data_IF_875605925432
#
_entry.id   IF_875605925432
#
_cell.length_a   1.000
_cell.length_b   1.000
_cell.length_c   1.000
_cell.angle_alpha   90.00
_cell.angle_beta   90.00
_cell.angle_gamma   90.00
#
_symmetry.space_group_name_H-M   'P 1'
#
loop_
_entity.id
_entity.type
_entity.pdbx_description
1 polymer ?
#
# COMPACT_ATOMS: atom_id res chain seq x y z
N UNK A 1 11.86 -27.13 38.30
CA UNK A 1 10.58 -26.85 38.52
C UNK A 1 10.10 -25.37 38.21
N UNK A 2 10.84 -25.19 36.63
CA UNK A 2 10.26 -23.06 36.63
C UNK A 2 9.10 -23.55 34.66
N UNK A 3 9.00 -24.42 34.96
CA UNK A 3 8.56 -24.41 33.25
C UNK A 3 7.10 -23.78 33.07
N UNK A 4 5.95 -24.10 34.18
CA UNK A 4 4.62 -23.42 34.12
C UNK A 4 4.59 -22.10 34.04
N UNK A 5 5.09 -21.29 34.62
CA UNK A 5 4.70 -19.77 34.28
C UNK A 5 5.45 -18.79 32.85
N UNK A 6 6.61 -19.73 32.30
CA UNK A 6 7.22 -19.21 30.72
C UNK A 6 6.41 -19.94 29.79
N UNK A 7 5.54 -20.90 29.97
CA UNK A 7 4.59 -21.22 29.19
C UNK A 7 3.25 -20.54 29.42
N UNK A 8 2.88 -20.50 30.20
CA UNK A 8 1.32 -19.23 30.54
C UNK A 8 1.50 -18.43 29.83
N UNK A 9 3.44 -17.52 30.15
CA UNK A 9 3.71 -16.23 29.94
C UNK A 9 3.74 -16.37 27.90
N UNK A 10 3.96 -17.11 27.43
CA UNK A 10 4.12 -17.57 25.85
C UNK A 10 2.78 -17.63 25.09
N UNK A 11 1.86 -18.45 26.04
CA UNK A 11 0.84 -18.46 25.90
C UNK A 11 -0.03 -17.19 25.65
N UNK A 12 -0.23 -16.45 26.83
CA UNK A 12 -0.63 -15.05 27.10
C UNK A 12 -0.19 -14.21 25.90
N UNK A 13 1.23 -14.49 25.52
CA UNK A 13 1.95 -13.52 24.15
C UNK A 13 1.21 -14.08 23.56
N UNK A 14 0.80 -15.25 22.45
CA UNK A 14 0.43 -15.82 21.79
C UNK A 14 -0.88 -14.81 21.42
N UNK A 15 -2.17 -15.22 22.62
CA UNK A 15 -3.23 -14.91 22.65
C UNK A 15 -3.64 -13.28 22.78
N UNK A 16 -2.67 -12.48 23.26
CA UNK A 16 -2.34 -11.22 22.74
C UNK A 16 -1.98 -10.79 21.43
N UNK A 17 -0.94 -11.35 20.86
CA UNK A 17 -0.46 -10.74 19.59
C UNK A 17 -1.63 -11.57 18.64
N UNK A 18 -2.92 -12.47 18.84
CA UNK A 18 -3.64 -12.85 17.92
C UNK A 18 -4.53 -11.64 17.90
N UNK A 19 -5.52 -11.32 19.22
CA UNK A 19 -5.71 -9.85 18.95
C UNK A 19 -5.79 -8.52 18.28
N UNK A 20 -3.99 -8.71 18.61
CA UNK A 20 -3.49 -7.23 18.13
C UNK A 20 -3.54 -7.82 16.74
N UNK A 21 -2.86 -8.73 15.95
CA UNK A 21 -3.26 -8.96 14.37
C UNK A 21 -4.69 -8.62 13.62
N UNK A 22 -5.92 -9.07 14.59
CA UNK A 22 -7.26 -9.00 14.47
C UNK A 22 -7.31 -7.02 13.95
N UNK A 23 -6.92 -6.62 14.87
CA UNK A 23 -7.62 -5.37 14.72
C UNK A 23 -6.61 -4.69 13.85
N UNK A 24 -5.15 -4.77 13.97
CA UNK A 24 -4.48 -4.28 12.82
C UNK A 24 -5.03 -5.30 11.32
N UNK A 25 -5.61 -5.92 11.06
CA UNK A 25 -6.24 -6.03 9.76
C UNK A 25 -7.19 -5.81 9.66
N UNK A 26 -8.53 -5.25 10.55
CA UNK A 26 -9.24 -4.80 10.07
C UNK A 26 -8.89 -3.16 9.73
N UNK A 27 -8.08 -2.61 10.23
CA UNK A 27 -7.40 -1.30 10.50
C UNK A 27 -6.73 -1.31 8.95
N UNK A 28 -5.85 -2.51 8.34
CA UNK A 28 -5.45 -2.55 7.10
C UNK A 28 -6.82 -2.47 6.22
N UNK A 29 -7.98 -3.35 5.97
CA UNK A 29 -8.81 -3.47 5.43
C UNK A 29 -9.35 -2.43 4.89
N UNK A 30 -9.39 -1.59 6.38
CA UNK A 30 -10.08 -0.12 6.02
C UNK A 30 -9.47 1.45 5.44
N UNK A 31 -8.24 1.69 5.64
CA UNK A 31 -8.02 1.99 4.47
C UNK A 31 -7.52 1.47 3.52
N UNK A 32 -7.36 0.50 2.98
CA UNK A 32 -7.56 0.17 1.93
C UNK A 32 -8.69 0.46 0.97
N UNK A 33 -10.09 0.01 1.95
CA UNK A 33 -11.66 0.80 0.89
C UNK A 33 -10.78 2.23 1.27
N UNK A 34 -10.49 3.03 1.84
CA UNK A 34 -10.31 4.59 2.19
C UNK A 34 -9.98 5.19 0.81
N UNK A 35 -8.38 4.40 0.37
CA UNK A 35 -7.71 4.45 -0.44
C UNK A 35 -8.23 4.58 -2.17
N UNK A 36 -9.01 3.40 -1.87
CA UNK A 36 -9.95 3.00 -3.16
C UNK A 36 -10.75 3.94 -3.69
N UNK A 37 -11.51 4.55 -2.50
CA UNK A 37 -12.94 5.46 -2.50
C UNK A 37 -12.29 6.90 -2.90
N UNK A 38 -11.46 6.99 -2.56
CA UNK A 38 -10.27 8.17 -2.73
C UNK A 38 -10.29 8.45 -3.96
N UNK A 39 -9.38 7.31 -4.73
CA UNK A 39 -8.70 7.16 -5.90
C UNK A 39 -9.86 7.04 -7.13
N UNK A 40 -10.97 6.46 -6.75
CA UNK A 40 -12.34 6.61 -7.43
C UNK A 40 -12.52 7.87 -7.16
N UNK A 41 -12.64 8.60 -6.77
CA UNK A 41 -13.32 9.94 -6.78
C UNK A 41 -12.49 10.98 -7.47
N UNK A 42 -10.88 10.60 -7.54
CA UNK A 42 -9.85 11.53 -8.45
C UNK A 42 -9.77 11.38 -10.07
N UNK A 43 -10.27 9.96 -9.92
CA UNK A 43 -10.62 9.09 -10.77
C UNK A 43 -11.70 9.63 -12.10
N UNK A 44 -12.66 10.02 -11.71
CA UNK A 44 -13.96 10.60 -11.82
C UNK A 44 -14.01 11.88 -11.97
N UNK A 45 -13.43 13.19 -10.81
CA UNK A 45 -13.08 13.94 -11.50
C UNK A 45 -12.32 14.14 -12.68
N UNK A 46 -11.39 13.64 -12.84
CA UNK A 46 -10.91 13.88 -14.31
C UNK A 46 -11.48 13.07 -15.10
N UNK A 47 -12.77 12.38 -15.16
CA UNK A 47 -12.88 12.11 -16.44
C UNK A 47 -13.65 13.74 -17.67
N UNK A 48 -13.46 13.26 -18.37
CA UNK A 48 -13.24 14.55 -19.74
C UNK A 48 -15.57 14.79 -19.80
N UNK A 49 -15.90 15.98 -20.05
CA UNK A 49 -17.10 16.26 -19.85
C UNK A 49 -17.48 16.78 -21.17
N UNK A 50 -16.37 16.92 -22.08
CA UNK A 50 -16.67 16.80 -23.45
C UNK A 50 -17.24 15.23 -24.13
N UNK A 51 -18.23 15.57 -25.11
CA UNK A 51 -18.21 14.78 -25.90
C UNK A 51 -17.40 13.81 -26.71
N UNK A 52 -17.74 12.91 -27.31
CA UNK A 52 -16.77 11.60 -27.93
C UNK A 52 -15.86 12.07 -29.18
N UNK A 53 -16.80 13.19 -30.15
CA UNK A 53 -15.86 14.36 -31.00
C UNK A 53 -15.08 14.90 -30.93
N UNK A 54 -15.39 15.23 -30.30
CA UNK A 54 -14.43 16.61 -29.31
C UNK A 54 -13.17 16.05 -28.86
N UNK A 55 -13.28 14.97 -27.40
CA UNK A 55 -12.20 14.51 -27.35
C UNK A 55 -11.44 13.54 -28.27
N UNK A 56 -11.55 13.32 -29.39
CA UNK A 56 -11.08 12.91 -30.39
C UNK A 56 -10.02 13.77 -31.34
N UNK A 57 -10.66 14.83 -31.34
CA UNK A 57 -10.13 16.29 -31.81
C UNK A 57 -8.73 16.88 -31.00
N UNK A 58 -9.57 16.67 -29.74
CA UNK A 58 -8.45 17.24 -28.62
C UNK A 58 -7.04 16.61 -28.56
N UNK A 59 -7.52 14.84 -29.04
CA UNK A 59 -6.33 14.05 -29.01
C UNK A 59 -5.36 14.14 -29.96
N UNK A 60 -5.80 14.26 -31.22
CA UNK A 60 -5.52 14.82 -32.35
C UNK A 60 -4.65 15.68 -32.88
N UNK A 61 -5.35 17.03 -32.21
CA UNK A 61 -4.74 17.96 -31.72
C UNK A 61 -3.36 17.92 -31.11
N UNK A 62 -3.33 17.66 -29.88
CA UNK A 62 -1.73 17.04 -29.08
C UNK A 62 -1.03 16.38 -29.97
N UNK A 63 -1.72 14.89 -30.50
CA UNK A 63 -0.80 14.31 -31.53
C UNK A 63 -0.17 15.19 -32.92
N UNK A 64 -0.50 16.26 -33.03
CA UNK A 64 -0.13 16.90 -34.14
C UNK A 64 0.87 18.07 -33.64
N UNK A 65 1.15 18.09 -32.18
CA UNK A 65 2.34 19.02 -31.59
C UNK A 65 3.52 18.30 -32.21
N UNK A 66 4.44 19.14 -31.70
CA UNK A 66 5.91 18.34 -31.86
C UNK A 66 6.00 17.59 -30.80
N UNK A 67 6.67 16.52 -30.87
CA UNK A 67 7.07 15.64 -30.39
C UNK A 67 7.27 16.12 -28.75
N UNK A 68 8.48 17.26 -28.40
CA UNK A 68 8.70 17.87 -27.27
C UNK A 68 7.96 19.08 -27.28
N UNK A 69 6.74 19.43 -27.63
CA UNK A 69 5.91 20.57 -27.49
C UNK A 69 5.02 19.86 -26.55
N UNK A 70 4.40 18.27 -26.48
CA UNK A 70 3.50 17.58 -26.26
C UNK A 70 3.23 17.75 -24.59
N UNK A 71 4.17 17.32 -24.10
CA UNK A 71 4.11 17.10 -22.06
C UNK A 71 4.34 18.61 -21.82
N UNK A 72 4.59 19.25 -22.56
CA UNK A 72 4.69 21.14 -21.96
C UNK A 72 3.09 21.86 -22.29
N UNK A 73 2.42 21.52 -23.33
CA UNK A 73 1.24 21.63 -23.26
C UNK A 73 0.35 20.73 -22.14
N UNK A 74 0.29 19.31 -22.06
CA UNK A 74 -0.17 18.83 -20.90
C UNK A 74 -0.08 19.30 -19.93
N UNK A 75 1.11 19.50 -19.24
CA UNK A 75 1.35 19.93 -17.76
C UNK A 75 0.39 21.49 -17.58
N UNK A 76 1.00 22.21 -18.46
CA UNK A 76 -0.14 23.58 -18.67
C UNK A 76 -1.58 23.26 -18.49
N UNK A 77 -1.95 22.81 -19.59
CA UNK A 77 -3.67 21.96 -19.24
C UNK A 77 -3.88 21.49 -17.75
N UNK A 78 -3.02 20.25 -17.35
CA UNK A 78 -3.09 19.50 -16.01
C UNK A 78 -3.08 21.08 -14.73
N UNK A 79 -2.07 21.89 -14.51
CA UNK A 79 -1.95 22.92 -14.13
C UNK A 79 -2.99 23.78 -13.82
N UNK A 80 -3.36 24.14 -14.83
CA UNK A 80 -4.78 24.86 -15.01
C UNK A 80 -6.33 24.57 -14.75
N UNK A 81 -5.67 23.07 -14.65
CA UNK A 81 -7.32 21.75 -14.31
C UNK A 81 -8.11 21.84 -15.33
N UNK A 82 -8.10 21.57 -16.95
CA UNK A 82 -8.31 21.57 -17.82
C UNK A 82 -8.83 20.02 -18.11
N UNK A 83 -9.49 19.61 -17.18
CA UNK A 83 -10.13 18.19 -17.13
C UNK A 83 -10.63 17.89 -18.62
N UNK A 84 -11.53 18.91 -19.39
CA UNK A 84 -11.57 18.48 -20.78
C UNK A 84 -10.60 17.91 -21.61
N UNK A 85 -9.15 18.65 -21.95
CA UNK A 85 -8.28 18.47 -22.60
C UNK A 85 -7.39 17.07 -22.13
N UNK A 86 -6.95 17.47 -20.60
CA UNK A 86 -6.41 16.19 -20.00
C UNK A 86 -7.53 14.75 -19.76
N UNK A 87 -8.81 15.42 -19.58
CA UNK A 87 -9.65 13.84 -19.11
C UNK A 87 -9.50 13.01 -20.43
N UNK A 88 -9.70 13.92 -21.95
CA UNK A 88 -9.67 13.03 -23.12
C UNK A 88 -8.30 12.66 -23.56
N UNK A 89 -7.47 13.11 -23.19
CA UNK A 89 -5.94 12.33 -23.45
C UNK A 89 -6.17 11.30 -22.53
N UNK A 90 -5.68 11.44 -20.98
CA UNK A 90 -5.84 9.77 -19.96
C UNK A 90 -6.60 9.02 -19.93
N UNK A 91 -7.92 9.14 -20.13
CA UNK A 91 -8.91 8.21 -20.60
C UNK A 91 -8.52 6.98 -21.76
N UNK A 92 -7.78 7.61 -23.09
CA UNK A 92 -7.80 7.21 -23.96
C UNK A 92 -5.89 6.07 -24.13
N UNK A 93 -6.20 5.11 -24.96
CA UNK A 93 -5.04 4.68 -25.45
C UNK A 93 -3.93 5.99 -25.84
N UNK A 94 -2.34 5.87 -25.25
CA UNK A 94 -1.85 7.30 -25.54
C UNK A 94 -1.15 7.52 -26.86
N UNK A 95 -1.17 6.10 -27.39
CA UNK A 95 -0.75 6.36 -29.08
C UNK A 95 -1.75 7.32 -29.56
N UNK A 96 -3.01 7.36 -29.35
CA UNK A 96 -3.54 8.35 -29.81
C UNK A 96 -3.47 9.41 -29.62
N UNK A 97 -2.87 9.94 -28.81
CA UNK A 97 -2.40 11.85 -28.79
C UNK A 97 -1.00 11.86 -29.11
N UNK A 98 -0.32 10.65 -29.12
CA UNK A 98 1.79 10.66 -29.64
C UNK A 98 2.11 10.99 -28.43
N UNK A 99 1.49 9.85 -27.44
CA UNK A 99 2.66 9.99 -26.16
C UNK A 99 2.91 8.82 -25.57
N UNK A 100 3.83 8.82 -24.62
CA UNK A 100 3.87 7.48 -24.25
C UNK A 100 3.46 7.52 -22.58
N UNK A 101 3.17 6.24 -21.89
CA UNK A 101 2.49 5.71 -20.55
C UNK A 101 3.05 6.90 -19.45
N UNK A 102 4.25 6.97 -19.65
CA UNK A 102 5.07 7.63 -18.70
C UNK A 102 4.39 9.14 -18.23
N UNK A 103 4.38 9.49 -19.62
CA UNK A 103 3.77 10.78 -19.75
C UNK A 103 2.56 10.73 -19.51
N UNK A 104 2.02 10.19 -19.47
CA UNK A 104 0.51 10.29 -19.34
C UNK A 104 0.29 10.63 -17.59
N UNK A 105 1.37 8.99 -17.40
CA UNK A 105 1.16 9.01 -15.77
C UNK A 105 1.60 10.00 -14.93
N UNK A 106 2.39 10.87 -15.37
CA UNK A 106 2.74 12.31 -14.94
C UNK A 106 1.90 13.00 -15.11
N UNK A 107 1.32 13.36 -16.42
CA UNK A 107 0.25 14.53 -16.46
C UNK A 107 -1.23 14.20 -15.25
N UNK A 108 -1.37 13.00 -15.28
CA UNK A 108 -2.82 12.46 -14.47
C UNK A 108 -2.23 12.81 -12.85
N UNK A 109 -1.34 12.51 -12.35
CA UNK A 109 -0.57 12.68 -11.30
C UNK A 109 -0.99 14.51 -11.07
N UNK A 110 -0.21 15.58 -12.27
CA UNK A 110 -0.26 16.98 -11.95
C UNK A 110 -1.71 17.17 -11.80
N UNK A 111 -2.85 16.62 -12.77
CA UNK A 111 -3.88 17.06 -12.71
C UNK A 111 -4.89 16.67 -11.79
N UNK A 112 -4.39 15.72 -11.20
CA UNK A 112 -5.11 15.29 -9.97
C UNK A 112 -4.74 15.70 -8.71
N UNK A 113 -3.92 16.39 -8.47
CA UNK A 113 -3.47 17.87 -7.40
C UNK A 113 -4.07 18.70 -7.90
N UNK A 114 -4.32 19.19 -8.72
CA UNK A 114 -5.24 20.32 -9.50
C UNK A 114 -6.49 20.20 -9.36
N UNK A 115 -7.03 19.50 -10.15
CA UNK A 115 -8.69 19.51 -9.59
C UNK A 115 -9.16 18.53 -8.87
N UNK A 116 -8.57 17.68 -8.09
CA UNK A 116 -8.65 16.65 -7.01
C UNK A 116 -8.25 17.07 -5.58
N UNK A 117 -7.63 18.27 -4.98
CA UNK A 117 -6.27 18.34 -4.29
C UNK A 117 -6.44 17.61 -2.73
N UNK A 118 -7.86 17.59 -2.46
CA UNK A 118 -8.18 17.15 -1.12
C UNK A 118 -8.14 15.58 -1.26
N UNK A 119 -9.02 14.87 -2.22
CA UNK A 119 -8.79 13.35 -2.06
C UNK A 119 -7.27 13.32 -2.87
N UNK A 120 -6.90 13.37 -3.84
CA UNK A 120 -5.75 13.48 -3.92
C UNK A 120 -4.32 13.27 -2.58
N UNK A 121 -4.48 14.53 -1.92
CA UNK A 121 -3.41 14.44 -1.08
C UNK A 121 -4.15 12.88 0.05
N UNK A 122 -5.04 13.12 0.30
CA UNK A 122 -5.72 12.55 1.16
C UNK A 122 -5.33 10.77 1.14
N UNK A 123 -5.59 10.17 -0.09
CA UNK A 123 -5.01 9.43 -0.41
C UNK A 123 -3.77 8.72 -0.74
N UNK A 124 -2.43 9.61 -1.12
CA UNK A 124 -1.20 9.59 -0.53
C UNK A 124 -1.16 9.44 1.04
N UNK A 125 -1.95 10.43 1.73
CA UNK A 125 -1.68 9.97 3.09
C UNK A 125 -1.91 8.92 3.75
N UNK A 126 -3.31 8.23 3.11
CA UNK A 126 -3.59 6.82 3.54
C UNK A 126 -2.45 5.78 3.26
N UNK A 127 -1.85 6.07 2.07
CA UNK A 127 -0.68 5.10 1.38
C UNK A 127 -0.08 4.90 2.47
N UNK A 128 1.03 6.11 2.74
CA UNK A 128 1.90 6.32 3.84
C UNK A 128 1.68 5.40 5.00
N UNK A 129 -0.10 5.91 5.51
CA UNK A 129 -0.43 5.23 7.38
C UNK A 129 -0.54 4.13 6.85
N UNK A 130 -0.43 3.13 5.50
CA UNK A 130 -0.67 1.50 5.59
C UNK A 130 0.45 1.14 5.65
N UNK A 131 1.86 1.93 4.70
CA UNK A 131 3.15 1.24 5.22
C UNK A 131 3.63 1.18 6.68
N UNK A 132 3.08 2.32 7.47
CA UNK A 132 3.27 2.12 8.52
C UNK A 132 2.31 1.06 9.74
N UNK A 133 1.07 0.85 9.55
CA UNK A 133 0.57 -0.28 10.22
C UNK A 133 1.39 -1.65 9.56
N UNK A 134 1.25 -2.16 8.16
CA UNK A 134 2.40 -2.95 7.91
C UNK A 134 3.51 -3.21 8.75
N UNK A 135 4.48 -1.84 8.46
CA UNK A 135 5.36 -1.94 9.64
C UNK A 135 5.09 -2.25 11.17
N UNK A 136 4.36 -2.00 11.35
CA UNK A 136 4.39 -2.38 12.85
C UNK A 136 3.88 -3.40 12.92
N UNK A 137 2.92 -4.59 12.42
CA UNK A 137 2.47 -5.59 12.14
C UNK A 137 3.84 -6.85 11.79
N UNK A 138 4.31 -6.01 10.85
CA UNK A 138 5.95 -6.85 10.77
C UNK A 138 6.63 -7.18 12.75
N UNK A 139 6.67 -5.83 12.39
CA UNK A 139 7.62 -5.72 14.11
C UNK A 139 7.01 -6.20 15.11
N UNK A 140 5.57 -6.65 15.50
CA UNK A 140 4.61 -7.49 16.50
C UNK A 140 4.91 -8.61 15.98
N UNK A 141 4.96 -9.02 14.81
CA UNK A 141 5.15 -10.93 14.47
C UNK A 141 6.82 -11.11 14.97
N UNK A 142 7.87 -10.23 14.47
CA UNK A 142 9.14 -10.70 14.49
C UNK A 142 9.55 -11.03 16.20
N UNK A 143 8.67 -10.23 17.24
CA UNK A 143 8.67 -10.05 18.38
C UNK A 143 7.78 -11.41 19.30
N UNK A 144 6.76 -11.58 18.45
CA UNK A 144 6.49 -13.10 18.86
C UNK A 144 7.30 -14.28 18.70
N UNK A 145 7.68 -14.00 17.28
CA UNK A 145 8.51 -15.44 16.80
C UNK A 145 9.75 -14.96 17.82
N UNK A 146 10.31 -14.28 18.32
CA UNK A 146 11.51 -14.15 19.29
C UNK A 146 10.88 -15.10 20.93
N UNK A 147 9.94 -14.70 21.23
CA UNK A 147 9.66 -14.91 22.39
C UNK A 147 8.99 -16.42 22.20
N UNK A 148 8.59 -16.98 21.34
CA UNK A 148 8.16 -18.28 20.97
C UNK A 148 9.93 -19.43 20.81
N UNK A 149 10.21 -18.46 20.22
CA UNK A 149 11.94 -19.01 20.13
C UNK A 149 12.83 -19.68 21.57
N UNK A 150 12.70 -18.36 22.43
CA UNK A 150 13.08 -18.67 23.90
C UNK A 150 12.66 -19.72 24.46
N UNK A 151 11.27 -20.13 24.33
CA UNK A 151 10.30 -21.42 24.89
C UNK A 151 10.76 -22.01 23.92
N UNK A 152 11.25 -22.82 23.00
CA UNK A 152 11.83 -23.85 22.09
C UNK A 152 12.99 -24.24 22.66
N UNK A 153 14.14 -22.93 22.79
CA UNK A 153 15.00 -23.26 23.32
C UNK A 153 15.49 -23.55 24.65
N UNK A 154 14.36 -23.30 25.46
CA UNK A 154 14.46 -23.90 27.04
C UNK A 154 14.19 -24.98 27.21
N UNK A 155 12.83 -25.29 26.41
CA UNK A 155 12.40 -26.90 26.76
C UNK A 155 13.76 -27.81 25.72
N UNK A 156 14.69 -27.32 24.57
CA UNK A 156 15.38 -28.51 24.44
C UNK A 156 16.47 -28.28 25.40
N UNK A 157 17.14 -27.24 26.09
CA UNK A 157 18.23 -27.60 27.65
C UNK A 157 17.34 -28.37 28.01
N UNK A 158 15.96 -28.26 28.62
CA UNK A 158 15.71 -29.56 30.03
C UNK A 158 15.55 -30.47 29.39
N UNK A 159 14.87 -30.98 27.85
CA UNK A 159 15.00 -32.26 27.69
C UNK A 159 16.94 -32.63 27.71
N UNK A 160 17.68 -32.31 27.09
CA UNK A 160 19.18 -32.40 27.60
C UNK A 160 19.34 -32.94 29.13
N UNK A 161 19.25 -31.96 29.36
CA UNK A 161 19.69 -32.06 30.83
C UNK A 161 18.90 -33.65 31.56
N UNK A 162 17.31 -33.53 31.23
CA UNK A 162 16.90 -34.80 31.98
C UNK A 162 17.37 -36.26 31.17
N UNK A 163 17.43 -36.00 30.16
CA UNK A 163 18.39 -37.49 29.47
C UNK A 163 19.85 -37.71 29.56
N UNK A 164 20.28 -36.34 30.27
CA UNK A 164 21.69 -36.69 31.07
C UNK A 164 21.57 -37.48 32.44
N UNK A 165 20.46 -36.67 33.44
CA UNK A 165 20.09 -37.69 34.50
C UNK A 165 19.93 -38.77 34.55
N UNK A 166 19.16 -39.36 33.39
CA UNK A 166 18.37 -40.71 32.83
C UNK A 166 19.57 -41.66 32.53
N UNK A 167 20.50 -40.99 32.22
CA UNK A 167 22.40 -41.67 31.44
C UNK A 167 22.75 -42.13 33.19
N UNK A 168 23.18 -41.27 33.97
CA UNK A 168 23.10 -41.06 35.05
C UNK A 168 22.96 -42.33 36.19
N UNK A 169 21.73 -42.27 36.30
CA UNK A 169 21.04 -43.48 36.96
C UNK A 169 20.75 -44.65 36.51
N UNK A 170 21.13 -44.80 35.33
CA UNK A 170 21.27 -45.99 34.74
C UNK A 170 22.49 -46.50 35.04
N UNK A 171 23.41 -46.16 35.36
CA UNK A 171 25.06 -46.07 35.60
C UNK A 171 25.52 -47.11 37.07
N UNK A 172 24.19 -46.84 37.88
CA UNK A 172 24.39 -47.52 39.43
C UNK A 172 23.56 -48.17 39.95
#
# INVERSE_FOLDING_TARGET
MFTSHEEEFVEAVNNAAARAAKVIDARRASILRTITALETRVKEALLPRVGPGLAAEIRAHVKSLKAGERLSFLQAAAQAGDVDTIGSVITAPPYLSGVDEKTVTLVREVAARAVAPRDWDQARAAERTLVQVEAVGSALLKRVADVSRRKDSVRAHAGEKVAALRRVGAST
#
